data_IF_045815962266
#
_entry.id   IF_045815962266
#
_cell.length_a   1.000
_cell.length_b   1.000
_cell.length_c   1.000
_cell.angle_alpha   90.00
_cell.angle_beta   90.00
_cell.angle_gamma   90.00
#
_symmetry.space_group_name_H-M   'P 1'
#
loop_
_entity.id
_entity.type
_entity.pdbx_description
1 polymer ?
#
# COMPACT_ATOMS: atom_id res chain seq x y z
N UNK A 1 -27.77 -6.10 6.75
CA UNK A 1 -27.59 -6.50 5.41
C UNK A 1 -26.76 -5.57 4.84
N UNK A 2 -25.35 -5.45 5.21
CA UNK A 2 -24.10 -4.44 5.08
C UNK A 2 -23.44 -5.17 3.64
N UNK A 3 -23.90 -3.93 2.61
CA UNK A 3 -23.49 -4.48 1.00
C UNK A 3 -21.78 -4.21 1.11
N UNK A 4 -21.24 -5.62 1.02
CA UNK A 4 -20.40 -5.06 0.29
C UNK A 4 -20.08 -4.66 -1.01
N UNK A 5 -19.58 -3.42 -0.93
CA UNK A 5 -19.90 -2.84 -2.51
C UNK A 5 -18.08 -3.61 -2.65
N UNK A 6 -18.31 -4.33 -3.71
CA UNK A 6 -17.00 -4.31 -4.86
C UNK A 6 -16.67 -3.58 -5.28
N UNK A 7 -15.70 -2.49 -4.75
CA UNK A 7 -14.96 -1.46 -5.50
C UNK A 7 -14.48 -1.97 -6.59
N UNK A 8 -15.01 -2.66 -7.62
CA UNK A 8 -13.95 -2.94 -8.99
C UNK A 8 -14.26 -1.96 -9.97
N UNK A 9 -13.37 -1.11 -9.71
CA UNK A 9 -12.95 -0.14 -11.36
C UNK A 9 -12.24 -1.40 -11.92
N UNK A 10 -12.52 -1.46 -13.32
CA UNK A 10 -12.59 -2.03 -14.17
C UNK A 10 -11.03 -2.24 -15.17
N UNK A 11 -10.32 -1.26 -14.39
CA UNK A 11 -8.54 -1.84 -14.14
C UNK A 11 -8.09 -2.60 -12.89
N UNK A 12 -8.80 -2.53 -12.09
CA UNK A 12 -8.13 -3.98 -10.98
C UNK A 12 -8.81 -5.52 -11.16
N UNK A 13 -9.41 -5.07 -12.09
CA UNK A 13 -9.96 -6.58 -12.94
C UNK A 13 -9.09 -7.70 -13.35
N UNK A 14 -8.11 -6.68 -14.47
CA UNK A 14 -6.95 -7.31 -15.46
C UNK A 14 -6.13 -8.44 -14.68
N UNK A 15 -5.93 -8.14 -12.80
CA UNK A 15 -5.36 -9.19 -12.54
C UNK A 15 -3.93 -8.24 -12.35
N UNK A 16 -3.71 -7.04 -12.91
CA UNK A 16 -2.59 -6.37 -12.73
C UNK A 16 -1.85 -6.21 -11.12
N UNK A 17 -3.39 -6.26 -10.44
CA UNK A 17 -2.87 -5.48 -8.54
C UNK A 17 -3.76 -6.50 -7.98
N UNK A 18 -2.82 -6.79 -6.85
CA UNK A 18 -3.21 -8.31 -5.79
C UNK A 18 -2.99 -7.59 -4.10
N UNK A 19 -4.42 -8.24 -3.71
CA UNK A 19 -5.23 -7.47 -2.58
C UNK A 19 -3.74 -7.70 -1.62
N UNK A 20 -3.53 -6.93 -0.69
CA UNK A 20 -2.03 -7.19 0.21
C UNK A 20 -2.40 -6.71 1.44
N UNK A 21 -1.80 -7.63 2.52
CA UNK A 21 -2.04 -7.58 3.78
C UNK A 21 -0.85 -7.28 4.24
N UNK A 22 -0.49 -5.90 5.45
CA UNK A 22 0.60 -5.54 5.95
C UNK A 22 0.40 -6.48 7.23
N UNK A 23 1.64 -7.50 6.99
CA UNK A 23 1.88 -8.84 7.85
C UNK A 23 2.52 -7.61 9.18
N UNK A 24 3.71 -7.04 8.95
CA UNK A 24 4.56 -6.51 10.26
C UNK A 24 5.03 -5.29 9.62
N UNK A 25 5.30 -4.91 10.42
CA UNK A 25 6.00 -2.97 10.89
C UNK A 25 7.64 -3.50 11.59
N UNK A 26 8.52 -3.08 10.89
CA UNK A 26 10.08 -3.29 11.84
C UNK A 26 10.61 -2.19 11.25
N UNK A 27 11.82 -2.65 11.94
CA UNK A 27 13.30 -1.42 11.55
C UNK A 27 13.79 -1.77 10.90
N UNK A 28 13.96 -0.87 9.93
CA UNK A 28 14.80 -0.79 8.26
C UNK A 28 15.91 -1.41 8.44
N UNK A 29 16.56 -2.68 8.02
CA UNK A 29 17.83 -3.18 8.55
C UNK A 29 19.07 -2.60 7.66
N UNK A 30 18.26 -1.27 6.48
CA UNK A 30 19.72 -0.22 6.12
C UNK A 30 19.34 1.46 7.07
N UNK A 31 18.83 1.35 7.65
CA UNK A 31 18.73 2.56 8.13
C UNK A 31 17.73 2.61 9.87
N UNK A 32 18.28 3.57 10.54
CA UNK A 32 17.64 3.21 11.79
C UNK A 32 16.44 4.01 12.25
N UNK A 33 16.64 5.50 11.14
CA UNK A 33 15.42 6.51 10.92
C UNK A 33 14.25 5.84 10.02
N UNK A 34 14.16 4.78 9.61
CA UNK A 34 13.31 4.11 8.66
C UNK A 34 12.28 2.43 9.41
N UNK A 35 11.39 2.59 9.02
CA UNK A 35 10.94 1.76 8.96
C UNK A 35 10.40 0.50 8.15
N UNK A 36 10.43 -0.29 8.39
CA UNK A 36 10.10 -1.61 7.26
C UNK A 36 8.95 -2.01 6.79
N UNK A 37 8.03 -1.92 5.88
CA UNK A 37 6.32 -2.60 6.23
C UNK A 37 6.50 -4.06 5.31
N UNK A 38 6.20 -4.76 5.53
CA UNK A 38 6.32 -6.08 4.86
C UNK A 38 4.95 -6.37 4.69
N UNK A 39 4.73 -6.26 3.32
CA UNK A 39 3.09 -6.95 2.87
C UNK A 39 3.12 -8.17 2.46
N UNK A 40 2.04 -9.23 2.64
CA UNK A 40 1.95 -10.21 1.96
C UNK A 40 0.60 -10.21 0.57
N UNK A 41 0.92 -11.08 -0.27
CA UNK A 41 -0.19 -11.32 -1.02
C UNK A 41 -0.33 -12.78 -1.84
N UNK A 42 -1.23 -13.06 -2.27
CA UNK A 42 -1.39 -14.72 -2.53
C UNK A 42 0.00 -15.08 -3.44
N UNK A 43 0.38 -13.98 -3.90
CA UNK A 43 1.77 -14.70 -5.05
C UNK A 43 3.30 -14.27 -4.24
N UNK A 44 3.04 -13.92 -3.02
CA UNK A 44 4.34 -13.72 -2.79
C UNK A 44 4.35 -12.32 -1.71
N UNK A 45 5.62 -11.72 -1.30
CA UNK A 45 5.88 -10.93 -0.68
C UNK A 45 6.66 -9.39 -1.20
N UNK A 46 5.99 -8.25 -0.45
CA UNK A 46 6.82 -6.94 -0.51
C UNK A 46 7.02 -6.27 0.73
N UNK A 47 8.35 -6.02 0.76
CA UNK A 47 9.08 -5.39 1.55
C UNK A 47 9.12 -3.80 1.33
N UNK A 48 9.35 -2.59 2.09
CA UNK A 48 9.45 -0.91 1.21
C UNK A 48 10.08 -0.60 2.86
N UNK A 49 11.08 -0.18 2.93
CA UNK A 49 11.71 1.09 3.81
C UNK A 49 10.93 2.49 3.77
N UNK A 50 10.55 2.84 4.99
CA UNK A 50 10.11 4.54 4.75
C UNK A 50 10.55 5.02 5.90
N UNK A 51 10.92 6.29 5.81
CA UNK A 51 11.28 7.31 6.69
C UNK A 51 10.03 6.96 8.63
N UNK A 52 10.73 6.95 9.33
CA UNK A 52 9.84 6.77 10.49
C UNK A 52 9.02 7.54 10.70
N UNK A 53 7.78 7.97 11.01
CA UNK A 53 7.01 9.50 10.95
C UNK A 53 6.94 9.55 12.50
N UNK A 54 7.76 10.34 12.77
CA UNK A 54 8.17 10.87 14.44
C UNK A 54 6.82 10.99 15.38
N UNK A 55 5.80 11.26 14.54
CA UNK A 55 4.35 11.14 14.93
C UNK A 55 3.44 10.24 14.13
N UNK A 56 2.99 8.58 14.68
CA UNK A 56 2.00 8.33 14.33
C UNK A 56 0.49 9.00 14.87
N UNK A 57 0.42 9.89 13.77
CA UNK A 57 -0.99 10.68 14.02
C UNK A 57 -2.45 9.47 14.01
N UNK A 58 -3.06 9.45 14.66
CA UNK A 58 -4.62 8.52 14.16
C UNK A 58 -4.85 9.58 12.56
N UNK A 59 -4.35 8.81 11.54
CA UNK A 59 -4.39 9.07 10.06
C UNK A 59 -5.85 8.64 10.22
N UNK A 60 -6.68 9.09 9.53
CA UNK A 60 -7.72 8.22 9.05
C UNK A 60 -8.06 7.23 8.58
N UNK A 61 -8.42 5.88 8.94
CA UNK A 61 -8.30 4.69 8.69
C UNK A 61 -9.29 4.40 7.00
N UNK A 62 -9.38 5.78 6.88
CA UNK A 62 -10.64 5.56 5.70
C UNK A 62 -9.62 5.43 4.47
N UNK A 63 -9.37 4.83 3.46
CA UNK A 63 -8.73 4.86 2.15
C UNK A 63 -8.65 3.42 1.98
N UNK A 64 -8.17 3.49 0.34
CA UNK A 64 -7.74 2.03 -0.46
C UNK A 64 -6.87 2.78 -0.72
N UNK A 65 -5.12 2.14 -0.88
CA UNK A 65 -3.94 2.80 -1.47
C UNK A 65 -3.72 1.57 -2.60
N UNK A 66 -3.23 1.90 -3.66
CA UNK A 66 -2.35 0.69 -4.52
C UNK A 66 -0.91 1.77 -4.96
N UNK A 67 -0.25 0.95 -4.61
CA UNK A 67 1.17 0.93 -5.11
C UNK A 67 1.67 0.50 -6.18
N UNK A 68 2.20 1.31 -7.00
CA UNK A 68 2.49 1.06 -8.96
C UNK A 68 4.20 0.98 -8.65
N UNK A 69 4.66 0.49 -9.77
CA UNK A 69 6.14 0.88 -10.31
C UNK A 69 6.06 2.57 -10.96
N UNK A 70 6.19 3.53 -9.91
CA UNK A 70 6.33 4.91 -11.19
C UNK A 70 8.04 4.88 -11.76
N UNK A 71 8.29 6.38 -12.51
CA UNK A 71 9.77 6.20 -13.28
C UNK A 71 10.53 6.26 -12.00
N UNK A 72 10.29 6.60 -10.80
CA UNK A 72 11.30 6.22 -9.59
C UNK A 72 11.43 5.63 -8.70
N UNK A 73 10.85 4.21 -8.90
CA UNK A 73 10.84 3.31 -7.82
C UNK A 73 9.37 3.16 -7.40
N UNK A 74 8.85 2.74 -6.48
CA UNK A 74 7.37 2.01 -5.85
C UNK A 74 6.52 3.77 -5.67
N UNK A 75 5.11 3.68 -5.67
CA UNK A 75 4.79 5.25 -5.55
C UNK A 75 3.28 4.17 -5.08
N UNK A 76 2.93 4.83 -3.73
CA UNK A 76 1.37 4.61 -3.23
C UNK A 76 0.09 5.52 -4.00
N UNK A 77 -0.72 4.92 -4.62
CA UNK A 77 -1.85 6.00 -5.23
C UNK A 77 -3.14 5.97 -4.27
N UNK A 78 -3.75 6.97 -4.30
CA UNK A 78 -5.54 6.74 -3.65
C UNK A 78 -5.73 5.87 -4.79
N UNK A 79 -6.98 4.95 -4.25
CA UNK A 79 -8.05 4.64 -5.05
C UNK A 79 -9.52 5.32 -4.74
N UNK A 80 -10.02 5.82 -6.21
CA UNK A 80 -11.06 6.56 -6.11
C UNK A 80 -12.08 5.82 -7.14
N UNK A 81 -13.23 5.98 -7.17
CA UNK A 81 -14.15 5.71 -7.87
C UNK A 81 -13.80 5.77 -9.41
N UNK A 82 -13.23 4.93 -10.43
CA UNK A 82 -12.90 4.79 -11.57
C UNK A 82 -11.76 4.43 -11.99
N UNK A 83 -10.58 4.18 -10.55
CA UNK A 83 -8.99 3.55 -10.49
C UNK A 83 -8.02 4.15 -9.66
N UNK A 84 -7.01 4.54 -10.55
CA UNK A 84 -6.10 4.85 -9.47
C UNK A 84 -6.04 6.56 -9.64
N UNK A 85 -6.03 7.15 -8.62
CA UNK A 85 -6.74 8.65 -8.08
C UNK A 85 -4.74 8.85 -8.22
N UNK A 86 -4.41 10.41 -8.25
CA UNK A 86 -3.19 10.69 -7.74
C UNK A 86 -2.26 10.22 -6.53
N UNK A 87 -0.70 10.21 -7.12
CA UNK A 87 0.60 9.57 -6.02
C UNK A 87 0.42 10.14 -5.28
N UNK A 88 0.19 9.75 -4.01
CA UNK A 88 0.09 10.13 -2.57
C UNK A 88 2.25 10.23 -2.25
N UNK A 89 2.42 11.40 -1.76
CA UNK A 89 3.96 11.58 -0.89
C UNK A 89 3.73 11.09 0.31
N UNK A 90 4.99 9.90 0.87
CA UNK A 90 5.08 9.12 1.81
C UNK A 90 4.58 9.37 3.06
N UNK A 91 4.66 10.74 3.30
CA UNK A 91 4.21 11.49 4.65
C UNK A 91 2.68 11.24 4.79
N UNK A 92 1.73 11.20 3.43
CA UNK A 92 0.07 11.00 3.55
C UNK A 92 0.06 9.44 3.59
N UNK A 93 0.77 8.42 2.65
CA UNK A 93 0.76 7.27 2.85
C UNK A 93 0.68 6.87 3.69
N UNK A 94 1.89 7.00 4.41
CA UNK A 94 2.28 5.84 5.78
C UNK A 94 1.21 5.81 7.43
N UNK A 95 0.80 7.19 7.34
CA UNK A 95 -0.13 7.11 8.44
C UNK A 95 -1.54 6.30 7.76
N UNK A 96 -1.85 6.36 6.68
CA UNK A 96 -2.55 5.63 5.95
C UNK A 96 -2.88 4.03 6.35
N UNK A 97 -1.27 4.21 5.68
CA UNK A 97 -1.08 2.29 5.78
C UNK A 97 -1.04 1.44 7.21
N UNK A 98 -0.28 2.67 7.97
CA UNK A 98 -0.39 2.39 9.56
C UNK A 98 -1.68 2.03 10.36
N UNK A 99 -2.77 2.78 9.56
CA UNK A 99 -4.06 2.98 10.14
C UNK A 99 -4.94 1.52 9.71
N UNK A 100 -4.63 0.82 8.92
CA UNK A 100 -4.95 -0.28 8.38
C UNK A 100 -6.17 -0.24 7.34
N UNK A 101 -5.68 0.76 6.31
CA UNK A 101 -6.46 0.65 5.08
C UNK A 101 -6.11 -0.46 4.16
N UNK A 102 -6.90 -0.37 3.28
CA UNK A 102 -6.99 -1.45 2.73
C UNK A 102 -6.06 -1.26 1.18
N UNK A 103 -5.30 -2.03 0.95
CA UNK A 103 -3.90 -2.27 0.09
C UNK A 103 -4.00 -3.07 -0.93
N UNK A 104 -3.53 -2.64 -2.08
CA UNK A 104 -3.15 -3.34 -3.24
C UNK A 104 -1.66 -3.30 -3.69
N UNK A 105 -1.41 -4.16 -4.46
CA UNK A 105 0.40 -4.04 -4.95
C UNK A 105 0.03 -4.54 -6.46
N UNK A 106 0.84 -3.18 -7.11
CA UNK A 106 1.16 -3.79 -8.54
C UNK A 106 2.20 -5.36 -8.34
N UNK A 107 1.66 -6.22 -9.51
CA UNK A 107 2.24 -7.84 -9.50
C UNK A 107 3.31 -7.52 -9.27
N UNK A 108 4.08 -6.45 -10.37
CA UNK A 108 5.35 -5.93 -10.59
C UNK A 108 6.19 -5.94 -9.29
N UNK A 109 5.76 -5.69 -8.54
CA UNK A 109 6.73 -5.31 -7.21
C UNK A 109 6.70 -6.69 -6.41
N UNK A 110 5.52 -7.43 -6.29
CA UNK A 110 6.27 -8.65 -5.42
C UNK A 110 7.26 -9.39 -5.79
N UNK A 111 7.76 -10.05 -4.93
CA UNK A 111 8.89 -10.89 -4.84
C UNK A 111 8.29 -12.64 -5.07
N UNK A 112 8.29 -13.46 -5.92
CA UNK A 112 7.53 -14.26 -5.92
C UNK A 112 8.11 -15.56 -5.17
N UNK A 113 7.45 -15.92 -4.46
CA UNK A 113 7.79 -17.29 -3.84
C UNK A 113 8.10 -19.01 -3.92
#
# INVERSE_FOLDING_TARGET
MTRLQCFTGSRFEDGSFLPATLESVRRCPARSDFIELCFATDEGGWTWCFRDPAERGEGSSDGTLAFTVGPYGAQARNVEEGGLGPALPTSEALPIILGGSRIYLARQLVERW
#
